data_IF_168889558236
#
_entry.id   IF_168889558236
#
_cell.length_a   1.000
_cell.length_b   1.000
_cell.length_c   1.000
_cell.angle_alpha   90.00
_cell.angle_beta   90.00
_cell.angle_gamma   90.00
#
_symmetry.space_group_name_H-M   'P 1'
#
loop_
_entity.id
_entity.type
_entity.pdbx_description
1 polymer ?
#
# COMPACT_ATOMS: atom_id res chain seq x y z
N UNK A 1 -9.27 -12.79 14.81
CA UNK A 1 -8.79 -12.46 13.37
C UNK A 1 -9.28 -10.94 13.02
N UNK A 2 -10.25 -10.35 13.18
CA UNK A 2 -10.61 -9.05 12.61
C UNK A 2 -9.55 -8.33 13.58
N UNK A 3 -9.11 -7.99 14.33
CA UNK A 3 -8.70 -7.03 15.31
C UNK A 3 -7.54 -7.04 14.69
N UNK A 4 -6.95 -7.52 13.81
CA UNK A 4 -5.36 -6.97 12.81
C UNK A 4 -5.57 -6.26 11.25
N UNK A 5 -6.77 -6.50 10.88
CA UNK A 5 -7.08 -6.53 9.65
C UNK A 5 -6.80 -5.31 8.80
N UNK A 6 -7.40 -4.39 9.60
CA UNK A 6 -7.71 -3.06 9.43
C UNK A 6 -6.24 -2.32 9.78
N UNK A 7 -5.70 -2.56 10.76
CA UNK A 7 -4.38 -1.88 11.20
C UNK A 7 -3.00 -2.02 10.27
N UNK A 8 -3.06 -3.71 9.84
CA UNK A 8 -1.81 -4.57 8.90
C UNK A 8 -2.30 -3.71 7.09
N UNK A 9 -3.54 -3.71 6.93
CA UNK A 9 -3.81 -2.90 5.35
C UNK A 9 -3.46 -1.30 5.44
N UNK A 10 -4.09 -0.37 6.82
CA UNK A 10 -3.01 0.54 7.00
C UNK A 10 -1.90 0.76 6.96
N UNK A 11 -1.08 0.27 7.79
CA UNK A 11 0.15 -0.23 7.92
C UNK A 11 1.69 -0.42 6.70
N UNK A 12 0.43 -1.41 5.68
CA UNK A 12 1.37 -1.97 4.49
C UNK A 12 1.02 -1.16 3.45
N UNK A 13 -0.34 -0.14 3.38
CA UNK A 13 -0.22 1.01 2.54
C UNK A 13 0.83 1.90 2.77
N UNK A 14 0.87 2.83 3.57
CA UNK A 14 1.37 3.42 4.00
C UNK A 14 3.17 3.47 4.36
N UNK A 15 2.92 1.50 4.65
CA UNK A 15 4.73 1.39 4.46
C UNK A 15 5.27 1.50 2.37
N UNK A 16 4.70 0.78 1.99
CA UNK A 16 4.55 1.19 1.00
C UNK A 16 4.60 2.38 -0.24
N UNK A 17 3.67 3.21 0.48
CA UNK A 17 3.70 4.74 0.37
C UNK A 17 5.03 5.57 0.65
N UNK A 18 5.39 4.99 1.54
CA UNK A 18 6.49 5.86 2.15
C UNK A 18 8.13 5.06 2.15
N UNK A 19 7.86 3.96 1.09
CA UNK A 19 9.08 3.42 0.20
C UNK A 19 9.14 3.57 -1.12
N UNK A 20 7.78 4.39 -1.53
CA UNK A 20 7.89 5.27 -2.74
C UNK A 20 8.51 6.50 -2.52
N UNK A 21 7.51 7.33 -1.49
CA UNK A 21 8.24 8.49 -1.12
C UNK A 21 9.81 8.88 -0.78
N UNK A 22 10.46 7.47 -0.39
CA UNK A 22 11.87 7.55 -0.44
C UNK A 22 12.62 7.64 -1.38
N UNK A 23 12.27 7.43 -2.17
CA UNK A 23 12.99 8.23 -3.40
C UNK A 23 13.35 9.24 -3.73
N UNK A 24 12.34 9.95 -3.08
CA UNK A 24 11.99 11.24 -2.65
C UNK A 24 12.94 12.40 -1.86
N UNK A 25 13.07 11.37 -0.46
CA UNK A 25 13.53 11.84 0.88
C UNK A 25 14.62 11.17 1.52
N UNK A 26 15.15 10.57 0.75
CA UNK A 26 16.45 9.72 1.26
C UNK A 26 16.31 8.57 2.57
N UNK A 27 16.75 8.05 2.43
CA UNK A 27 16.55 6.12 3.40
C UNK A 27 16.11 6.48 4.99
N UNK A 28 17.03 7.54 5.40
CA UNK A 28 16.98 7.80 6.70
C UNK A 28 15.70 7.91 7.35
N UNK A 29 14.21 8.11 6.73
CA UNK A 29 12.79 8.45 7.06
C UNK A 29 12.12 7.07 7.00
N UNK A 30 12.47 6.23 6.94
CA UNK A 30 11.94 4.86 6.33
C UNK A 30 11.34 4.34 7.87
N UNK A 31 12.89 4.34 8.26
CA UNK A 31 13.10 3.78 9.61
C UNK A 31 12.58 4.36 11.11
N UNK A 32 12.06 5.61 10.81
CA UNK A 32 11.42 6.41 11.65
C UNK A 32 10.09 6.27 11.96
N UNK A 33 9.36 5.93 10.35
CA UNK A 33 8.01 6.06 10.50
C UNK A 33 8.10 4.39 11.21
N UNK A 34 8.46 3.23 10.92
CA UNK A 34 8.54 2.04 11.51
C UNK A 34 8.15 2.02 12.90
N UNK A 35 9.38 2.90 13.43
CA UNK A 35 9.22 2.78 15.08
C UNK A 35 7.98 3.34 15.52
N UNK A 36 7.42 4.01 14.95
CA UNK A 36 6.12 5.24 15.46
C UNK A 36 5.35 4.24 15.36
N UNK A 37 4.88 2.77 13.83
CA UNK A 37 4.14 1.78 14.44
C UNK A 37 4.05 1.12 15.44
N UNK A 38 4.86 0.42 15.61
CA UNK A 38 5.62 -0.22 16.50
C UNK A 38 5.65 0.39 17.85
N UNK A 39 5.98 1.83 18.11
CA UNK A 39 5.33 1.99 19.62
C UNK A 39 4.27 2.07 19.86
N UNK A 40 3.02 2.19 18.97
CA UNK A 40 1.70 2.22 18.78
C UNK A 40 1.11 0.86 19.23
N UNK A 41 2.01 0.10 18.50
CA UNK A 41 1.62 -1.39 19.04
C UNK A 41 1.85 -1.34 20.14
N UNK A 42 3.21 -1.29 20.38
CA UNK A 42 3.20 -1.87 21.84
C UNK A 42 2.44 -1.36 22.95
N UNK A 43 1.88 0.02 22.85
CA UNK A 43 0.69 0.82 23.69
C UNK A 43 -0.78 0.09 23.18
N UNK A 44 -0.97 -0.72 22.38
CA UNK A 44 -2.12 -1.03 21.81
C UNK A 44 -2.96 -0.17 21.52
N UNK A 45 -2.76 1.26 20.36
CA UNK A 45 -3.34 1.93 20.02
C UNK A 45 -3.53 1.43 18.50
N UNK A 46 -4.92 1.64 18.24
CA UNK A 46 -4.96 1.13 17.22
C UNK A 46 -5.15 2.61 16.06
N UNK A 47 -4.06 2.70 14.45
CA UNK A 47 -4.21 3.72 13.72
C UNK A 47 -4.89 3.11 12.70
N UNK A 48 -6.35 3.85 12.17
CA UNK A 48 -7.31 3.73 11.53
C UNK A 48 -7.49 4.38 10.85
N UNK A 49 -6.88 5.87 10.58
CA UNK A 49 -6.74 6.87 9.81
C UNK A 49 -5.28 7.75 9.23
N UNK A 50 -5.23 8.85 8.93
CA UNK A 50 -4.18 9.36 8.90
C UNK A 50 -4.00 10.22 9.49
N UNK A 51 -5.07 10.46 10.55
CA UNK A 51 -5.27 11.75 11.57
C UNK A 51 -5.12 11.12 12.69
N UNK A 52 -5.22 9.90 12.80
CA UNK A 52 -4.27 8.70 14.07
C UNK A 52 -3.31 8.76 13.54
N UNK A 53 -2.82 8.56 12.67
CA UNK A 53 -0.96 8.29 12.32
C UNK A 53 -0.67 9.77 12.59
N UNK A 54 -1.41 10.71 12.25
CA UNK A 54 -0.63 12.56 12.25
C UNK A 54 -0.39 12.33 13.90
N UNK A 55 -1.16 12.49 14.80
CA UNK A 55 -1.69 12.42 16.38
C UNK A 55 -0.14 11.62 16.66
N UNK A 56 -0.30 10.39 16.06
CA UNK A 56 1.03 9.32 16.82
C UNK A 56 2.37 10.09 16.58
N UNK A 57 2.33 10.59 15.44
CA UNK A 57 3.55 11.13 14.86
C UNK A 57 4.18 12.12 15.74
N UNK A 58 3.16 12.97 16.00
CA UNK A 58 3.16 14.22 16.84
C UNK A 58 3.97 13.78 18.10
N UNK A 59 2.78 12.57 19.01
CA UNK A 59 2.92 12.51 20.12
C UNK A 59 4.61 11.77 20.61
N UNK A 60 4.93 10.92 19.30
CA UNK A 60 6.22 10.30 19.30
C UNK A 60 7.56 11.79 19.23
N UNK A 61 7.10 12.54 18.52
CA UNK A 61 7.83 13.60 18.68
C UNK A 61 8.07 14.47 19.60
N UNK A 62 6.97 14.41 20.43
CA UNK A 62 6.85 15.21 21.59
C UNK A 62 8.00 14.51 22.89
N UNK A 63 7.61 13.24 23.04
CA UNK A 63 8.15 12.38 24.04
C UNK A 63 9.39 11.46 23.46
N UNK A 64 10.20 12.23 22.17
CA UNK A 64 10.97 11.15 21.75
C UNK A 64 12.38 11.17 22.79
N UNK A 65 12.39 12.02 24.21
CA UNK A 65 13.44 11.25 25.23
C UNK A 65 12.98 9.84 25.85
N UNK A 66 11.56 9.31 25.77
CA UNK A 66 11.40 8.60 26.51
C UNK A 66 11.69 6.93 25.94
N UNK A 67 11.62 7.32 24.28
CA UNK A 67 11.28 6.58 23.38
C UNK A 67 13.34 5.89 23.12
N UNK A 68 13.97 7.00 23.22
CA UNK A 68 15.06 6.69 22.88
C UNK A 68 15.96 5.59 22.71
N UNK A 69 15.95 5.16 24.54
CA UNK A 69 16.16 4.27 24.67
C UNK A 69 15.78 2.67 24.48
N UNK A 70 14.50 2.52 24.26
CA UNK A 70 14.09 1.18 23.49
C UNK A 70 13.85 1.36 22.25
N UNK A 71 13.75 2.54 21.22
CA UNK A 71 13.37 2.16 19.97
C UNK A 71 14.58 3.26 19.47
N UNK A 72 15.38 3.67 19.76
CA UNK A 72 16.52 4.26 19.19
C UNK A 72 15.61 6.14 19.07
N UNK A 73 16.84 6.64 18.46
CA UNK A 73 16.88 7.93 18.21
C UNK A 73 15.88 8.68 17.19
N UNK A 74 14.94 9.51 17.49
CA UNK A 74 13.89 10.21 16.74
C UNK A 74 14.20 11.36 16.64
N UNK A 75 14.68 12.06 15.63
CA UNK A 75 15.16 13.20 15.49
C UNK A 75 13.73 14.54 15.55
N UNK A 76 13.95 15.49 16.01
CA UNK A 76 12.42 16.71 15.51
C UNK A 76 12.40 16.98 13.60
N UNK A 77 13.95 16.81 12.98
CA UNK A 77 14.17 16.87 11.72
C UNK A 77 13.21 15.78 10.99
N UNK A 78 13.19 14.48 11.65
CA UNK A 78 12.67 12.87 11.16
C UNK A 78 11.20 13.36 11.28
N UNK A 79 10.80 13.76 12.00
CA UNK A 79 9.28 13.86 12.77
C UNK A 79 8.58 15.19 11.67
N UNK A 80 9.18 16.17 11.49
CA UNK A 80 9.24 16.76 10.82
C UNK A 80 8.54 17.03 9.13
N UNK A 81 9.94 15.93 8.76
CA UNK A 81 9.65 15.15 7.67
C UNK A 81 8.38 14.25 7.29
N UNK A 82 8.15 13.57 8.37
CA UNK A 82 7.02 12.57 8.26
C UNK A 82 6.13 13.33 7.90
N UNK A 83 5.59 14.07 8.96
CA UNK A 83 4.30 15.34 8.95
C UNK A 83 3.78 15.99 7.35
N UNK A 84 5.40 16.08 6.85
CA UNK A 84 4.72 16.87 5.94
C UNK A 84 4.47 16.30 4.67
N UNK A 85 5.00 14.80 4.55
CA UNK A 85 4.87 13.47 3.78
C UNK A 85 3.12 13.30 3.81
N UNK A 86 2.75 13.07 5.38
CA UNK A 86 1.18 13.03 5.64
C UNK A 86 0.64 14.16 4.93
N UNK A 87 0.57 15.39 4.59
CA UNK A 87 0.11 16.90 4.73
C UNK A 87 0.17 16.63 2.82
N UNK A 88 1.31 16.23 2.54
CA UNK A 88 0.95 15.89 0.73
C UNK A 88 0.13 14.62 0.42
N UNK A 89 0.27 13.55 1.38
CA UNK A 89 -0.66 12.92 1.39
C UNK A 89 -2.43 12.99 1.23
N UNK A 90 -2.77 14.43 2.15
CA UNK A 90 -3.59 14.15 2.61
C UNK A 90 -4.46 15.13 1.38
N UNK A 91 -3.34 16.26 0.92
CA UNK A 91 -3.70 17.25 -0.20
C UNK A 91 -4.16 16.11 -1.30
N UNK A 92 -3.58 14.95 -1.67
CA UNK A 92 -4.08 14.19 -2.64
C UNK A 92 -5.54 13.42 -2.38
N UNK A 93 -6.28 13.56 -1.36
CA UNK A 93 -7.25 12.80 -1.05
C UNK A 93 -6.77 11.68 -0.35
N UNK A 94 -5.87 11.87 0.37
CA UNK A 94 -5.26 10.21 0.72
C UNK A 94 -6.32 9.93 2.43
N UNK A 95 -6.98 11.39 2.62
CA UNK A 95 -8.11 11.04 4.25
C UNK A 95 -9.22 10.89 4.01
N UNK A 96 -9.33 10.51 2.55
CA UNK A 96 -10.81 9.94 2.28
C UNK A 96 -10.27 8.23 1.71
N UNK A 97 -9.33 8.25 1.42
CA UNK A 97 -8.75 6.38 0.37
C UNK A 97 -8.77 5.59 2.30
N UNK A 98 -7.54 6.38 2.98
CA UNK A 98 -6.85 6.15 4.31
C UNK A 98 -8.18 5.80 5.71
N UNK A 99 -8.87 4.91 5.94
CA UNK A 99 -9.53 4.89 6.70
C UNK A 99 -10.81 3.59 6.68
N UNK A 100 -11.62 3.33 7.62
CA UNK A 100 -12.83 2.83 7.60
C UNK A 100 -13.83 3.33 6.80
N UNK A 101 -14.80 1.85 6.41
CA UNK A 101 -14.18 0.47 6.27
C UNK A 101 -12.95 -0.29 5.42
N UNK A 102 -11.91 -0.69 5.71
CA UNK A 102 -11.46 -1.11 4.86
C UNK A 102 -11.51 -2.26 4.12
N UNK A 103 -11.05 -2.00 2.64
CA UNK A 103 -10.98 -2.94 1.37
C UNK A 103 -10.62 -4.77 2.01
N UNK A 104 -11.27 -5.38 2.03
CA UNK A 104 -11.17 -6.94 1.98
C UNK A 104 -11.30 -7.58 0.96
N UNK A 105 -9.67 -7.69 0.67
CA UNK A 105 -9.36 -8.78 -1.04
C UNK A 105 -9.86 -9.62 -0.88
N UNK A 106 -10.45 -10.18 0.32
CA UNK A 106 -11.02 -11.98 0.40
C UNK A 106 -12.50 -12.37 -0.38
N UNK A 107 -12.96 -10.52 -0.28
CA UNK A 107 -14.09 -10.60 -1.23
C UNK A 107 -14.16 -10.84 -2.48
N UNK A 108 -12.99 -10.74 -3.22
CA UNK A 108 -12.53 -10.39 -4.42
C UNK A 108 -12.29 -11.90 -5.07
N UNK A 109 -12.33 -13.27 -4.42
CA UNK A 109 -11.75 -14.08 -4.54
C UNK A 109 -13.35 -15.16 -4.26
N UNK A 110 -14.57 -14.51 -3.97
CA UNK A 110 -15.31 -15.17 -3.41
C UNK A 110 -15.99 -15.58 -4.82
N UNK A 111 -17.26 -16.70 -5.08
CA UNK A 111 -17.76 -17.52 -5.81
C UNK A 111 -19.43 -16.85 -5.63
N UNK A 112 -20.19 -16.83 -6.73
CA UNK A 112 -21.35 -16.65 -6.69
C UNK A 112 -22.41 -18.27 -6.16
N UNK A 113 -23.77 -17.69 -6.23
CA UNK A 113 -24.60 -19.16 -5.79
C UNK A 113 -24.28 -19.92 -6.36
N UNK A 114 -24.08 -20.09 -7.77
CA UNK A 114 -23.83 -21.09 -8.73
C UNK A 114 -22.43 -21.60 -9.33
N UNK A 115 -21.62 -21.11 -8.62
CA UNK A 115 -20.35 -21.51 -8.04
C UNK A 115 -19.42 -20.80 -9.49
N UNK A 116 -19.83 -19.57 -9.39
CA UNK A 116 -18.94 -18.85 -10.58
C UNK A 116 -18.24 -17.93 -10.04
N UNK A 117 -16.78 -17.65 -10.38
CA UNK A 117 -16.42 -16.73 -9.82
C UNK A 117 -16.96 -15.23 -9.89
N UNK A 118 -16.67 -14.19 -9.25
CA UNK A 118 -17.12 -13.27 -9.10
C UNK A 118 -16.63 -11.72 -9.84
N UNK A 119 -17.37 -11.06 -11.01
CA UNK A 119 -16.26 -9.60 -11.44
C UNK A 119 -16.10 -8.64 -10.41
N UNK A 120 -15.32 -8.15 -9.75
CA UNK A 120 -15.07 -7.08 -9.11
C UNK A 120 -14.79 -6.15 -10.28
N UNK A 121 -15.75 -4.78 -10.42
CA UNK A 121 -14.70 -3.55 -11.25
C UNK A 121 -14.47 -2.40 -9.86
N UNK A 122 -13.31 -1.86 -10.55
CA UNK A 122 -12.92 -0.69 -10.04
C UNK A 122 -13.14 -0.27 -10.25
N UNK A 123 -13.56 1.35 -10.26
CA UNK A 123 -13.14 2.31 -10.68
C UNK A 123 -12.60 3.52 -10.25
N UNK A 124 -11.35 3.99 -10.83
CA UNK A 124 -10.21 4.46 -10.21
C UNK A 124 -10.23 5.92 -11.19
N UNK A 125 -11.18 6.56 -11.58
CA UNK A 125 -10.85 7.60 -12.92
C UNK A 125 -10.57 8.97 -11.74
N UNK A 126 -11.01 9.01 -11.15
CA UNK A 126 -10.22 10.21 -9.48
C UNK A 126 -9.15 9.42 -9.19
N UNK A 127 -8.95 8.45 -8.88
CA UNK A 127 -7.61 7.94 -8.59
C UNK A 127 -6.58 8.00 -9.63
N UNK A 128 -6.20 8.28 -10.89
CA UNK A 128 -5.88 8.47 -11.98
C UNK A 128 -5.18 9.72 -11.90
N UNK A 129 -5.71 10.37 -11.48
CA UNK A 129 -5.38 12.18 -11.15
C UNK A 129 -5.02 12.43 -9.86
N UNK A 130 -4.16 11.57 -9.08
CA UNK A 130 -3.37 11.25 -8.17
C UNK A 130 -2.13 9.64 -8.58
N UNK A 131 -1.29 9.98 -9.76
CA UNK A 131 -0.45 8.63 -9.49
C UNK A 131 0.17 8.05 -8.47
N UNK A 132 0.83 8.65 -7.62
CA UNK A 132 1.32 8.49 -6.29
C UNK A 132 0.26 7.63 -5.47
N UNK A 133 -0.45 7.78 -5.64
CA UNK A 133 -1.80 7.20 -4.38
C UNK A 133 -2.44 6.27 -5.32
N UNK A 134 -2.41 6.63 -6.67
CA UNK A 134 -2.94 5.29 -7.26
C UNK A 134 -2.54 4.15 -7.31
N UNK A 135 -0.18 4.13 -7.54
CA UNK A 135 0.28 3.32 -8.02
C UNK A 135 0.48 2.66 -6.27
N UNK A 136 0.77 3.55 -5.23
CA UNK A 136 0.76 2.79 -3.62
C UNK A 136 -0.37 1.60 -3.45
N UNK A 137 -1.57 2.51 -4.01
CA UNK A 137 -2.87 1.01 -3.85
C UNK A 137 -2.75 0.09 -4.50
N UNK A 138 -2.41 0.04 -5.65
CA UNK A 138 -1.77 -1.21 -6.74
C UNK A 138 -0.98 -2.28 -6.08
N UNK A 139 0.43 -1.48 -5.62
CA UNK A 139 1.46 -2.20 -4.59
C UNK A 139 0.70 -2.60 -3.65
N UNK A 140 0.15 -2.11 -2.80
CA UNK A 140 -0.61 -2.68 -1.67
C UNK A 140 -1.69 -4.26 -2.09
N UNK A 141 -2.44 -4.00 -3.18
CA UNK A 141 -3.68 -4.78 -3.27
C UNK A 141 -2.81 -5.96 -3.83
N UNK A 142 -1.75 -5.83 -5.18
CA UNK A 142 -0.70 -7.01 -5.23
C UNK A 142 -0.25 -7.72 -3.86
N UNK A 143 0.52 -7.13 -3.26
CA UNK A 143 1.32 -7.21 -1.60
C UNK A 143 0.24 -8.21 -0.95
N UNK A 144 -0.55 -7.54 -0.65
CA UNK A 144 -1.24 -8.22 0.34
C UNK A 144 -1.84 -9.48 -0.55
N UNK A 145 -2.46 -10.04 -2.11
CA UNK A 145 -2.76 -10.93 -2.08
C UNK A 145 -1.83 -11.95 -2.39
N UNK A 146 -0.23 -11.25 -2.87
CA UNK A 146 0.62 -12.27 -2.58
C UNK A 146 1.47 -12.65 -1.18
N UNK A 147 0.71 -11.99 0.03
CA UNK A 147 0.87 -12.51 1.49
C UNK A 147 -0.39 -13.81 1.83
N UNK A 148 -1.36 -13.16 1.40
CA UNK A 148 -2.71 -13.98 1.97
C UNK A 148 -3.20 -15.32 1.17
N UNK A 149 -2.63 -15.09 0.32
CA UNK A 149 -2.88 -16.51 -0.82
C UNK A 149 -1.71 -17.17 -0.78
N UNK A 150 -1.97 -18.77 -0.72
CA UNK A 150 -0.89 -20.45 -0.52
C UNK A 150 -0.44 -20.30 -1.89
N UNK A 151 0.59 -20.91 -1.89
CA UNK A 151 1.44 -21.13 -2.96
C UNK A 151 0.48 -22.27 -3.74
N UNK A 152 0.47 -22.14 -5.06
CA UNK A 152 -0.74 -22.65 -5.65
C UNK A 152 -0.44 -23.22 -6.70
N UNK A 153 1.22 -23.50 -7.18
CA UNK A 153 1.94 -23.97 -8.05
C UNK A 153 1.19 -23.62 -9.69
N UNK A 154 1.51 -24.67 -10.74
CA UNK A 154 1.28 -24.78 -11.90
C UNK A 154 -0.55 -25.17 -11.82
N UNK A 155 -1.55 -24.00 -11.87
CA UNK A 155 -2.80 -24.29 -12.49
C UNK A 155 -3.31 -24.17 -13.46
N UNK A 156 -4.30 -24.77 -13.73
CA UNK A 156 -4.62 -25.08 -15.25
C UNK A 156 -5.72 -24.03 -15.68
N UNK A 157 -6.08 -23.19 -14.81
CA UNK A 157 -6.95 -21.99 -14.49
C UNK A 157 -6.33 -20.67 -13.35
N UNK A 158 -6.01 -19.54 -13.27
CA UNK A 158 -5.95 -18.83 -12.38
C UNK A 158 -7.00 -18.66 -11.35
N UNK A 159 -6.69 -18.65 -9.97
CA UNK A 159 -8.16 -18.21 -9.15
C UNK A 159 -8.20 -17.03 -9.03
N UNK A 160 -7.79 -16.03 -9.36
CA UNK A 160 -8.11 -14.21 -9.68
C UNK A 160 -7.02 -13.76 -11.33
N UNK A 161 -8.12 -12.96 -12.12
CA UNK A 161 -7.27 -12.27 -13.20
C UNK A 161 -7.30 -11.20 -12.57
N UNK A 162 -6.74 -10.23 -12.88
CA UNK A 162 -6.66 -8.69 -12.69
C UNK A 162 -6.46 -8.39 -14.21
N UNK A 163 -7.08 -7.22 -14.82
CA UNK A 163 -7.48 -6.53 -15.65
C UNK A 163 -6.78 -4.73 -15.63
N UNK A 164 -5.99 -4.40 -16.03
CA UNK A 164 -4.91 -3.13 -15.89
C UNK A 164 -5.70 -2.18 -17.14
N UNK A 165 -7.06 -1.99 -17.04
CA UNK A 165 -7.00 -1.07 -18.20
C UNK A 165 -6.17 0.25 -18.50
N UNK A 166 -5.67 0.72 -19.74
CA UNK A 166 -5.26 2.02 -19.38
C UNK A 166 -3.52 1.65 -18.93
N UNK A 167 -3.02 0.98 -18.94
CA UNK A 167 -1.82 0.28 -18.86
C UNK A 167 -0.16 1.36 -18.05
N UNK A 168 -0.38 2.19 -19.37
CA UNK A 168 0.36 3.34 -19.29
C UNK A 168 0.52 4.29 -18.34
N UNK A 169 -0.51 4.65 -17.77
CA UNK A 169 -0.86 5.54 -16.62
C UNK A 169 -0.28 4.90 -15.39
N UNK A 170 -0.15 3.50 -15.33
CA UNK A 170 0.66 3.03 -14.31
C UNK A 170 1.80 3.25 -14.37
N UNK A 171 2.51 3.37 -15.48
CA UNK A 171 4.31 3.31 -15.94
C UNK A 171 4.99 4.80 -16.01
N UNK A 172 4.10 5.62 -16.72
CA UNK A 172 4.87 6.61 -17.42
C UNK A 172 4.91 7.67 -16.20
N UNK A 173 3.63 7.80 -14.88
CA UNK A 173 3.49 8.92 -13.81
C UNK A 173 4.07 8.77 -12.60
N UNK A 174 4.27 7.12 -12.24
CA UNK A 174 4.39 6.44 -11.35
C UNK A 174 6.19 6.57 -11.21
N UNK A 175 6.26 7.00 -9.75
CA UNK A 175 8.19 7.02 -9.63
C UNK A 175 8.17 5.22 -9.63
N UNK A 176 10.16 5.90 -10.63
CA UNK A 176 10.40 4.30 -11.14
C UNK A 176 10.48 2.87 -9.71
N UNK A 177 10.89 3.47 -8.76
CA UNK A 177 11.38 2.55 -7.87
C UNK A 177 9.67 1.83 -7.52
N UNK A 178 8.52 2.75 -7.86
CA UNK A 178 7.22 1.81 -7.31
C UNK A 178 6.71 0.63 -8.37
N UNK A 179 7.66 1.18 -9.86
CA UNK A 179 7.33 0.29 -10.98
C UNK A 179 8.24 -1.10 -11.01
N UNK A 180 9.50 -0.54 -10.81
CA UNK A 180 10.27 -1.96 -10.34
C UNK A 180 9.43 -2.77 -8.91
N UNK A 181 8.80 -2.42 -8.40
CA UNK A 181 8.06 -2.74 -6.94
C UNK A 181 6.49 -3.82 -7.36
N UNK A 182 6.17 -3.04 -8.11
CA UNK A 182 4.80 -3.15 -8.95
C UNK A 182 5.46 -4.95 -9.73
N UNK A 183 6.38 -4.62 -10.80
CA UNK A 183 7.41 -5.65 -11.83
C UNK A 183 7.14 -6.68 -10.74
N UNK A 184 8.10 -6.55 -9.79
CA UNK A 184 8.55 -7.55 -8.78
C UNK A 184 7.11 -8.88 -8.41
N UNK A 185 6.23 -7.88 -7.64
CA UNK A 185 5.54 -8.69 -7.49
C UNK A 185 4.54 -8.87 -8.30
N UNK A 186 3.87 -8.82 -9.50
CA UNK A 186 3.81 -8.93 -10.49
C UNK A 186 4.49 -10.50 -11.19
N UNK A 187 5.95 -10.40 -10.96
CA UNK A 187 6.46 -11.65 -11.34
C UNK A 187 6.02 -12.46 -10.04
N UNK A 188 6.44 -12.39 -9.08
CA UNK A 188 5.59 -13.19 -7.89
C UNK A 188 4.67 -13.77 -7.60
N UNK A 189 3.39 -13.23 -8.14
CA UNK A 189 2.20 -13.13 -7.71
C UNK A 189 1.50 -14.78 -8.61
N UNK A 190 1.92 -15.12 -9.96
CA UNK A 190 1.86 -16.00 -10.54
C UNK A 190 1.62 -17.25 -9.63
N UNK A 191 2.68 -17.22 -8.81
CA UNK A 191 2.57 -18.31 -7.90
C UNK A 191 1.66 -19.15 -7.19
N UNK A 192 0.84 -17.72 -6.82
CA UNK A 192 -0.40 -17.91 -6.04
C UNK A 192 -1.41 -18.10 -6.78
N UNK A 193 -1.72 -18.62 -7.97
CA UNK A 193 -2.89 -18.47 -9.30
C UNK A 193 -3.57 -17.41 -9.59
N UNK A 194 -2.41 -16.42 -9.22
CA UNK A 194 -3.15 -14.90 -9.78
C UNK A 194 -2.87 -14.60 -11.47
N UNK A 195 -3.08 -14.38 -11.87
CA UNK A 195 -2.82 -13.53 -13.36
C UNK A 195 -3.27 -12.41 -13.58
N UNK A 196 -2.36 -11.75 -14.24
CA UNK A 196 -2.12 -10.06 -14.30
C UNK A 196 -2.21 -9.48 -15.98
N UNK A 197 -2.68 -8.78 -16.69
CA UNK A 197 -3.23 -8.63 -17.97
C UNK A 197 -3.18 -6.63 -17.53
N UNK A 198 -2.28 -6.45 -18.48
CA UNK A 198 -1.70 -4.90 -19.13
C UNK A 198 -2.62 -4.76 -20.16
N UNK A 199 -3.80 -3.84 -20.07
CA UNK A 199 -4.40 -3.31 -21.73
C UNK A 199 -3.51 -1.84 -21.71
N UNK A 200 -3.16 -1.73 -22.91
CA UNK A 200 -2.81 -0.28 -23.53
C UNK A 200 -2.69 -0.07 -24.96
N UNK A 201 -2.52 1.31 -25.44
CA UNK A 201 -2.69 1.34 -26.87
C UNK A 201 -1.64 1.21 -27.51
N UNK A 202 -0.26 1.35 -26.94
CA UNK A 202 1.04 0.75 -27.43
C UNK A 202 2.35 -0.65 -26.53
N UNK A 203 2.83 -1.01 -27.35
CA UNK A 203 3.43 -2.21 -26.23
C UNK A 203 4.69 -1.48 -26.21
N UNK A 204 4.87 0.22 -26.37
CA UNK A 204 5.96 0.63 -25.75
C UNK A 204 5.56 1.27 -24.61
N UNK A 205 4.36 1.76 -24.20
CA UNK A 205 3.80 2.36 -22.80
C UNK A 205 4.13 0.97 -21.52
N UNK A 206 4.69 -0.12 -21.73
CA UNK A 206 4.74 -1.39 -20.98
C UNK A 206 6.45 -1.02 -20.47
N UNK A 207 6.86 -1.46 -19.53
CA UNK A 207 8.16 -1.59 -18.95
C UNK A 207 8.66 -3.09 -20.09
N UNK A 208 10.24 -2.86 -20.26
CA UNK A 208 10.60 -4.32 -21.22
C UNK A 208 10.58 -5.56 -19.81
#
# INVERSE_FOLDING_TARGET
IYKYGVRYVFCTCFYNFCTVCNSYAGSCKLNHIHIIFRIADDKGLLLLDLKDLRSMVQYVGDNAKEYKLTYGNISSQSVGAIQRALLELEYEGGDIFFGEPALDLSDWIDWDENDKGVMNILECQELFQHPLLYATFLLWVLSELYEMLPEAGDLDKPKLAFFFDEAHLLFNDAPKALVEKVEQVVRLIRSKGVSVWFISQSPSDLPD
#
